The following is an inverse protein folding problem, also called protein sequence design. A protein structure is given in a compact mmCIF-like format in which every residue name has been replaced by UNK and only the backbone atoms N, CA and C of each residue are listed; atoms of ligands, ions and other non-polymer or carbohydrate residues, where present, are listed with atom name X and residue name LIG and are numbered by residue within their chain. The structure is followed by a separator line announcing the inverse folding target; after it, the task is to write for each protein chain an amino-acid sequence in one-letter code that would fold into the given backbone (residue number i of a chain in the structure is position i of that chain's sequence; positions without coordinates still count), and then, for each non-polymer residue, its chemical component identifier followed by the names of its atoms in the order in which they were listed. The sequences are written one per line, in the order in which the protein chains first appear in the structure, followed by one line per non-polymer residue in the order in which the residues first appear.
data_IF_433847813889
#
_entry.id   IF_433847813889
#
_cell.length_a   1.000
_cell.length_b   1.000
_cell.length_c   1.000
_cell.angle_alpha   90.00
_cell.angle_beta   90.00
_cell.angle_gamma   90.00
#
_symmetry.space_group_name_H-M   'P 1'
#
loop_
_entity.id
_entity.type
_entity.pdbx_description
1 polymer ?
#
# COMPACT_ATOMS: atom_id res chain seq x y z
N UNK A 1 73.23 -50.00 -1.47
CA UNK A 1 73.43 -48.83 -0.24
C UNK A 1 74.60 -48.53 -0.04
N UNK A 2 74.91 -46.84 0.44
CA UNK A 2 74.12 -45.79 0.71
C UNK A 2 73.26 -45.68 -0.36
N UNK A 3 72.62 -44.81 -0.34
CA UNK A 3 71.97 -43.74 -1.38
C UNK A 3 72.65 -42.32 -1.06
N UNK A 4 73.10 -41.56 -2.12
CA UNK A 4 72.98 -39.69 -1.59
C UNK A 4 72.14 -39.59 -2.53
N UNK A 5 70.95 -38.10 -1.75
CA UNK A 5 70.22 -37.32 -2.26
C UNK A 5 70.87 -35.93 -2.71
N UNK A 6 70.44 -35.37 -4.03
CA UNK A 6 70.61 -34.10 -4.55
C UNK A 6 69.19 -33.34 -5.26
N UNK A 7 69.01 -32.59 -4.32
CA UNK A 7 67.56 -31.72 -4.65
C UNK A 7 67.56 -30.58 -5.34
N UNK A 8 66.93 -30.28 -6.84
CA UNK A 8 67.05 -28.81 -7.08
C UNK A 8 67.13 -27.50 -6.71
N UNK A 9 66.69 -27.54 -5.52
CA UNK A 9 66.94 -26.58 -4.11
C UNK A 9 67.76 -26.56 -3.29
N UNK A 10 68.92 -27.83 -3.30
CA UNK A 10 70.19 -27.68 -2.83
C UNK A 10 70.13 -28.36 -1.41
N UNK A 11 68.84 -29.40 -1.16
CA UNK A 11 68.65 -30.35 0.03
C UNK A 11 69.01 -31.35 -0.70
N UNK A 12 70.42 -32.05 0.71
CA UNK A 12 70.73 -33.62 0.31
C UNK A 12 70.03 -34.74 1.31
N UNK A 13 68.95 -34.55 1.65
CA UNK A 13 68.05 -35.09 3.14
C UNK A 13 67.17 -36.28 2.49
N UNK A 14 67.05 -37.54 1.96
CA UNK A 14 66.17 -38.17 1.61
C UNK A 14 64.62 -37.74 1.33
N UNK A 15 63.92 -36.87 2.05
CA UNK A 15 62.68 -36.35 2.13
C UNK A 15 62.78 -34.53 1.74
N UNK A 16 62.02 -33.95 1.47
CA UNK A 16 62.00 -32.76 1.44
C UNK A 16 60.40 -32.35 2.56
N UNK A 17 61.05 -31.45 3.38
CA UNK A 17 59.52 -30.73 4.27
C UNK A 17 59.84 -29.07 4.26
N UNK A 18 58.61 -29.26 4.63
CA UNK A 18 58.50 -27.45 4.77
C UNK A 18 58.90 -26.68 3.09
N UNK A 19 58.68 -27.01 2.23
CA UNK A 19 59.03 -26.37 0.69
C UNK A 19 58.10 -25.97 0.29
N UNK A 20 58.30 -24.68 -0.45
CA UNK A 20 57.21 -23.72 -0.93
C UNK A 20 56.52 -24.30 -2.53
N UNK A 21 55.95 -24.16 -3.15
CA UNK A 21 55.19 -24.84 -4.50
C UNK A 21 56.16 -24.14 -5.35
N UNK A 22 56.58 -25.58 -6.00
CA UNK A 22 57.33 -25.35 -7.16
C UNK A 22 58.00 -26.91 -7.43
N UNK A 23 58.29 -27.01 -8.58
CA UNK A 23 58.93 -28.51 -9.54
C UNK A 23 60.35 -28.44 -8.48
N UNK A 24 60.55 -29.72 -7.77
CA UNK A 24 61.58 -30.34 -7.16
C UNK A 24 62.05 -31.44 -8.34
N UNK A 25 63.32 -31.16 -8.97
CA UNK A 25 64.24 -32.47 -9.25
C UNK A 25 64.67 -33.17 -8.10
N UNK A 26 64.96 -34.05 -7.82
CA UNK A 26 65.58 -35.37 -7.04
C UNK A 26 66.82 -35.87 -8.38
N UNK A 27 67.79 -35.81 -7.95
CA UNK A 27 68.82 -36.75 -8.32
C UNK A 27 69.47 -38.03 -6.89
N UNK A 28 69.01 -39.38 -7.43
CA UNK A 28 69.46 -40.21 -6.54
C UNK A 28 71.31 -40.79 -7.07
N UNK A 29 71.55 -40.87 -5.92
CA UNK A 29 73.23 -41.59 -6.59
C UNK A 29 73.64 -43.01 -5.79
N UNK A 30 73.91 -44.13 -6.28
CA UNK A 30 74.22 -45.28 -5.45
C UNK A 30 75.63 -45.00 -5.05
N UNK A 31 76.42 -45.95 -4.21
CA UNK A 31 77.56 -46.49 -4.03
C UNK A 31 78.48 -46.80 -5.53
N UNK A 32 77.89 -46.87 -6.65
CA UNK A 32 78.40 -47.33 -7.26
C UNK A 32 78.62 -46.12 -8.73
N UNK A 33 78.25 -44.98 -8.58
CA UNK A 33 78.13 -43.60 -9.10
C UNK A 33 77.00 -43.77 -9.99
N UNK A 34 75.81 -44.74 -9.86
CA UNK A 34 74.58 -44.99 -10.97
C UNK A 34 73.85 -43.90 -10.26
N UNK A 35 73.52 -43.02 -11.59
CA UNK A 35 72.46 -41.69 -11.20
C UNK A 35 71.14 -42.10 -11.66
N UNK A 36 70.10 -41.66 -11.21
CA UNK A 36 68.72 -41.63 -11.31
C UNK A 36 67.84 -40.17 -11.01
N UNK A 37 67.33 -39.81 -12.07
CA UNK A 37 66.67 -38.77 -11.75
C UNK A 37 65.03 -37.99 -11.64
N UNK A 38 64.18 -37.66 -11.02
CA UNK A 38 63.14 -38.23 -10.53
C UNK A 38 62.60 -36.54 -10.13
N UNK A 39 61.53 -35.57 -11.07
CA UNK A 39 60.86 -34.48 -11.07
C UNK A 39 59.42 -34.84 -10.18
N UNK A 40 59.31 -33.58 -9.09
CA UNK A 40 58.05 -33.80 -8.21
C UNK A 40 57.56 -32.28 -8.43
N UNK A 41 55.98 -31.88 -9.10
CA UNK A 41 55.57 -31.27 -8.60
C UNK A 41 54.91 -31.09 -7.32
N UNK A 42 55.18 -29.51 -6.48
CA UNK A 42 54.58 -29.63 -5.59
C UNK A 42 53.67 -28.23 -5.85
N UNK A 43 52.37 -27.99 -5.85
CA UNK A 43 51.26 -27.41 -6.39
C UNK A 43 50.65 -26.49 -4.93
N UNK A 44 51.07 -25.16 -4.50
CA UNK A 44 50.26 -24.60 -4.12
C UNK A 44 48.53 -24.66 -4.01
N UNK A 45 47.87 -25.13 -3.31
CA UNK A 45 46.50 -24.71 -2.85
C UNK A 45 46.00 -23.60 -3.47
N UNK A 46 44.69 -23.70 -3.74
CA UNK A 46 44.18 -22.01 -3.54
C UNK A 46 43.80 -21.67 -2.32
N UNK A 47 43.86 -20.85 -2.07
CA UNK A 47 43.05 -20.30 -0.34
C UNK A 47 41.51 -20.59 -0.57
N UNK A 48 41.01 -20.59 0.85
CA UNK A 48 39.58 -21.09 0.61
C UNK A 48 38.95 -19.37 0.54
N UNK A 49 37.90 -19.73 -0.39
CA UNK A 49 37.39 -18.24 -0.95
C UNK A 49 35.43 -18.63 -0.28
N UNK A 50 34.68 -17.54 -0.17
CA UNK A 50 33.70 -17.58 0.27
C UNK A 50 32.82 -16.31 -0.57
N UNK A 51 32.27 -17.08 -1.20
CA UNK A 51 30.80 -15.86 -1.81
C UNK A 51 29.58 -16.17 -1.36
N UNK A 52 28.93 -14.62 -0.95
CA UNK A 52 27.43 -15.06 0.04
C UNK A 52 26.50 -14.25 -1.61
N UNK A 53 25.41 -15.26 -2.05
CA UNK A 53 24.33 -14.71 -2.70
C UNK A 53 23.21 -14.51 -1.46
N UNK A 54 22.65 -13.18 -1.75
CA UNK A 54 21.20 -13.12 -0.58
C UNK A 54 20.39 -12.70 -1.87
N UNK A 55 18.96 -13.11 -1.47
CA UNK A 55 17.81 -13.08 -1.81
C UNK A 55 16.29 -13.02 -1.12
N UNK A 56 15.97 -11.59 -1.05
CA UNK A 56 14.61 -11.08 -0.19
C UNK A 56 13.48 -12.24 -0.26
N UNK A 57 12.46 -12.87 -0.03
CA UNK A 57 11.05 -13.17 -0.40
C UNK A 57 10.41 -13.29 1.00
N UNK A 58 8.78 -13.01 0.03
CA UNK A 58 7.59 -13.07 1.69
C UNK A 58 6.62 -14.53 1.37
N UNK A 59 6.22 -14.64 2.23
CA UNK A 59 5.20 -15.59 2.46
C UNK A 59 3.92 -14.12 3.00
N UNK A 60 3.14 -14.06 1.70
CA UNK A 60 2.05 -13.35 1.52
C UNK A 60 0.92 -13.38 2.57
N UNK A 61 0.46 -14.70 2.83
CA UNK A 61 -0.72 -15.17 3.54
C UNK A 61 -0.32 -14.41 4.93
N UNK A 62 0.98 -14.64 5.75
CA UNK A 62 1.56 -14.38 6.72
C UNK A 62 2.04 -12.67 7.32
N UNK A 63 2.14 -12.44 5.97
CA UNK A 63 3.61 -10.78 5.72
C UNK A 63 5.05 -11.24 6.43
N UNK A 64 5.06 -12.32 5.99
CA UNK A 64 6.24 -12.68 6.90
C UNK A 64 7.52 -12.80 5.80
N UNK A 65 8.70 -11.83 5.99
CA UNK A 65 9.96 -11.87 5.01
C UNK A 65 10.97 -12.49 5.30
N UNK A 66 11.71 -13.06 4.74
CA UNK A 66 12.35 -14.35 4.73
C UNK A 66 13.26 -13.37 4.24
N UNK A 67 14.77 -13.87 3.97
CA UNK A 67 16.41 -13.88 3.65
C UNK A 67 16.41 -15.24 3.59
N UNK A 68 16.40 -15.29 2.24
CA UNK A 68 17.71 -16.66 1.98
C UNK A 68 18.99 -16.24 1.20
N UNK A 69 19.79 -16.98 2.22
CA UNK A 69 21.35 -16.68 2.26
C UNK A 69 22.10 -18.01 1.47
N UNK A 70 22.34 -17.83 0.33
CA UNK A 70 23.63 -19.29 -0.51
C UNK A 70 24.78 -19.13 -0.19
N UNK A 71 25.68 -19.90 0.00
CA UNK A 71 26.88 -19.83 0.10
C UNK A 71 27.80 -20.90 -1.00
N UNK A 72 28.39 -19.77 -1.31
CA UNK A 72 29.28 -20.71 -3.00
C UNK A 72 30.86 -20.70 -2.58
N UNK A 73 31.71 -21.26 -2.49
CA UNK A 73 33.03 -21.38 -2.01
C UNK A 73 33.52 -22.12 -3.85
N UNK A 74 35.43 -21.68 -3.16
CA UNK A 74 35.82 -21.82 -3.79
C UNK A 74 37.67 -22.08 -3.34
N UNK A 75 38.74 -23.06 -4.01
CA UNK A 75 39.92 -23.26 -3.26
C UNK A 75 39.56 -24.96 -2.37
N UNK A 76 40.44 -24.81 -1.48
CA UNK A 76 40.58 -25.84 -0.50
C UNK A 76 40.35 -27.00 -0.70
N UNK A 77 40.10 -28.08 -0.47
CA UNK A 77 39.96 -29.71 -0.35
C UNK A 77 38.79 -30.13 0.03
N UNK A 78 38.24 -30.86 -0.86
CA UNK A 78 37.15 -31.26 -0.37
C UNK A 78 36.94 -32.72 -0.10
N UNK A 79 36.42 -33.10 1.01
CA UNK A 79 34.94 -32.75 0.91
C UNK A 79 34.79 -31.08 2.06
N UNK A 80 34.40 -30.21 2.12
CA UNK A 80 33.58 -29.06 2.90
C UNK A 80 32.33 -29.54 3.92
N UNK A 81 33.24 -28.65 5.20
CA UNK A 81 31.62 -28.57 5.72
C UNK A 81 30.97 -27.35 5.94
N UNK A 82 30.08 -26.65 5.95
CA UNK A 82 29.68 -25.52 5.96
C UNK A 82 28.63 -25.86 7.38
N UNK A 83 28.67 -24.36 8.20
CA UNK A 83 28.57 -24.38 9.50
C UNK A 83 27.81 -22.91 9.62
N UNK A 84 26.22 -22.48 9.65
CA UNK A 84 25.96 -21.11 9.93
C UNK A 84 25.78 -20.71 11.39
N UNK A 85 25.67 -19.51 12.28
CA UNK A 85 25.45 -19.23 13.48
C UNK A 85 24.33 -19.11 14.29
N UNK A 86 23.35 -19.00 13.14
CA UNK A 86 21.79 -19.47 13.34
C UNK A 86 20.94 -19.58 12.03
N UNK A 87 19.40 -19.74 11.92
CA UNK A 87 18.70 -20.04 10.93
C UNK A 87 18.06 -21.24 11.02
N UNK A 88 17.29 -21.21 9.46
CA UNK A 88 17.08 -22.76 9.23
C UNK A 88 17.97 -23.10 7.91
N UNK A 89 18.45 -24.35 8.00
CA UNK A 89 19.78 -24.57 7.30
C UNK A 89 19.19 -25.91 5.89
N UNK A 90 19.30 -25.40 5.00
CA UNK A 90 18.75 -26.31 4.05
C UNK A 90 19.65 -26.49 3.08
N UNK A 91 19.58 -27.21 1.89
CA UNK A 91 20.28 -27.36 0.30
C UNK A 91 20.96 -28.78 0.74
N UNK A 92 21.05 -29.34 -0.07
CA UNK A 92 22.14 -30.57 -0.24
C UNK A 92 23.49 -30.80 0.46
N UNK A 93 24.17 -29.96 1.28
CA UNK A 93 25.46 -29.70 2.03
C UNK A 93 25.34 -28.62 2.77
N UNK A 94 23.86 -28.17 3.04
CA UNK A 94 23.67 -26.91 4.02
C UNK A 94 24.45 -25.76 3.60
N UNK A 95 24.46 -25.64 2.03
CA UNK A 95 24.49 -24.61 1.62
C UNK A 95 23.32 -23.26 1.42
N UNK A 96 22.69 -23.04 1.99
CA UNK A 96 21.28 -22.54 2.21
C UNK A 96 21.15 -21.91 3.32
N UNK A 97 20.56 -21.09 3.85
CA UNK A 97 20.48 -20.89 4.88
C UNK A 97 19.36 -19.52 4.94
N UNK A 98 17.77 -19.94 5.51
CA UNK A 98 16.88 -18.92 5.48
C UNK A 98 16.54 -18.19 6.74
N UNK A 99 16.42 -17.30 7.20
CA UNK A 99 15.87 -16.46 8.18
C UNK A 99 15.02 -15.43 8.03
N UNK A 100 14.05 -15.38 8.99
CA UNK A 100 12.93 -14.64 9.40
C UNK A 100 13.28 -13.51 10.46
N UNK A 101 14.84 -13.52 10.86
CA UNK A 101 14.76 -12.89 12.29
C UNK A 101 16.30 -11.90 11.43
N UNK A 102 16.14 -10.29 11.94
CA UNK A 102 17.21 -8.95 11.78
C UNK A 102 18.25 -9.42 12.66
N UNK A 103 19.47 -9.24 12.36
CA UNK A 103 20.55 -9.61 13.14
C UNK A 103 22.11 -9.19 12.00
N UNK A 104 22.59 -10.02 13.20
CA UNK A 104 24.40 -10.69 12.54
C UNK A 104 24.26 -11.71 12.10
N UNK A 105 24.91 -12.41 11.36
CA UNK A 105 24.88 -14.09 11.46
C UNK A 105 26.58 -14.17 10.45
N UNK A 106 26.67 -15.16 10.57
CA UNK A 106 27.99 -15.61 10.18
C UNK A 106 28.10 -16.89 9.72
N UNK A 107 28.47 -17.35 8.59
CA UNK A 107 28.95 -18.77 7.44
C UNK A 107 30.20 -19.21 7.41
N UNK A 108 30.18 -20.30 7.92
CA UNK A 108 31.69 -20.68 8.28
C UNK A 108 31.86 -22.12 7.18
N UNK A 109 33.06 -22.25 6.43
CA UNK A 109 33.29 -23.31 5.63
C UNK A 109 34.54 -23.58 5.77
N UNK A 110 34.69 -25.38 5.72
CA UNK A 110 35.66 -26.05 6.60
C UNK A 110 36.20 -26.97 5.54
N UNK A 111 37.34 -26.88 5.04
CA UNK A 111 37.70 -28.01 4.06
C UNK A 111 38.18 -29.19 4.79
N UNK A 112 38.38 -30.47 3.94
CA UNK A 112 38.67 -31.67 4.60
C UNK A 112 40.36 -31.44 5.51
N UNK A 113 41.22 -30.63 5.45
CA UNK A 113 42.37 -30.41 5.87
C UNK A 113 42.08 -29.14 6.98
N UNK A 114 41.19 -28.92 7.30
CA UNK A 114 40.54 -28.02 8.36
C UNK A 114 40.92 -27.03 8.38
N UNK A 115 41.24 -26.07 6.65
CA UNK A 115 41.28 -25.05 6.72
C UNK A 115 39.79 -24.28 6.88
N UNK A 116 39.57 -22.89 7.47
CA UNK A 116 38.39 -22.28 7.68
C UNK A 116 38.10 -21.09 7.00
N UNK A 117 37.58 -20.77 6.35
CA UNK A 117 37.06 -19.43 6.17
C UNK A 117 35.83 -19.03 7.23
N UNK A 118 35.48 -17.56 7.27
CA UNK A 118 34.46 -17.62 7.74
C UNK A 118 33.82 -15.94 7.43
N UNK A 119 32.46 -15.95 6.78
CA UNK A 119 31.69 -14.52 6.66
C UNK A 119 31.13 -13.91 7.29
N UNK A 120 30.77 -12.75 7.85
CA UNK A 120 29.58 -12.31 8.65
C UNK A 120 28.89 -11.03 8.23
N UNK A 121 27.57 -11.08 7.99
CA UNK A 121 26.68 -10.39 7.22
C UNK A 121 25.44 -10.21 8.17
N UNK A 122 24.78 -9.01 7.78
CA UNK A 122 23.50 -8.69 8.16
C UNK A 122 22.60 -8.81 7.67
N UNK A 123 21.48 -9.43 7.97
CA UNK A 123 19.95 -9.61 7.40
C UNK A 123 19.52 -8.15 8.36
N UNK A 124 18.73 -7.52 7.17
CA UNK A 124 17.53 -6.30 7.26
C UNK A 124 16.48 -6.81 6.89
N UNK A 125 15.23 -6.85 7.36
CA UNK A 125 14.10 -7.48 6.38
C UNK A 125 12.87 -6.02 6.28
N UNK A 126 12.77 -6.07 5.18
CA UNK A 126 11.35 -4.66 4.87
C UNK A 126 10.35 -5.25 5.47
N UNK A 127 9.46 -4.54 5.93
CA UNK A 127 8.02 -4.64 6.87
C UNK A 127 7.19 -4.41 4.96
N UNK A 128 6.42 -5.55 5.17
CA UNK A 128 5.07 -5.69 4.22
C UNK A 128 4.02 -4.67 4.23
N UNK A 129 4.08 -3.27 4.23
CA UNK A 129 2.61 -2.10 4.34
C UNK A 129 1.29 -2.69 4.16
N UNK A 130 0.33 -2.04 4.82
CA UNK A 130 -0.92 -2.35 4.59
C UNK A 130 -1.74 -1.35 3.86
N UNK A 131 -2.34 -1.82 3.30
CA UNK A 131 -3.67 -0.95 1.86
C UNK A 131 -4.49 -0.01 3.04
N UNK A 132 -4.44 1.16 2.55
CA UNK A 132 -5.45 2.14 3.77
C UNK A 132 -5.74 3.16 2.30
N UNK A 133 -6.86 3.95 2.21
CA UNK A 133 -7.12 5.16 1.70
C UNK A 133 -8.47 6.06 2.95
N UNK A 134 -8.23 7.47 1.98
CA UNK A 134 -9.33 8.14 3.09
C UNK A 134 -10.31 8.53 1.18
N UNK A 135 -11.41 9.60 2.06
CA UNK A 135 -11.90 9.96 0.53
C UNK A 135 -12.09 11.53 1.13
N UNK A 136 -12.40 12.22 -0.32
CA UNK A 136 -13.33 13.39 0.51
C UNK A 136 -14.17 13.77 -0.92
N UNK A 137 -15.08 14.90 -0.64
CA UNK A 137 -15.90 15.96 -1.28
C UNK A 137 -15.99 16.98 -0.88
N UNK A 138 -16.74 18.30 -2.01
CA UNK A 138 -17.07 19.40 -2.01
C UNK A 138 -18.25 19.14 -1.28
N UNK A 139 -19.59 18.16 -1.21
CA UNK A 139 -20.67 17.88 -0.50
C UNK A 139 -20.43 17.21 0.72
N UNK A 140 -19.74 16.54 1.12
CA UNK A 140 -18.82 15.60 2.33
C UNK A 140 -18.61 16.56 3.15
N UNK A 141 -17.66 17.59 2.63
CA UNK A 141 -17.08 18.26 3.96
C UNK A 141 -18.17 19.30 4.04
N UNK A 142 -18.98 19.68 3.26
CA UNK A 142 -20.32 21.08 3.55
C UNK A 142 -20.93 20.61 4.69
N UNK A 143 -21.64 18.86 3.54
CA UNK A 143 -23.12 18.34 3.89
C UNK A 143 -22.89 17.34 4.89
N UNK A 144 -21.57 17.12 4.61
CA UNK A 144 -21.37 15.66 5.63
C UNK A 144 -21.75 14.46 5.28
N UNK A 145 -22.58 14.05 4.16
CA UNK A 145 -22.31 13.36 3.02
C UNK A 145 -21.97 13.29 1.74
N UNK A 146 -22.00 11.98 1.31
CA UNK A 146 -21.54 12.18 -0.63
C UNK A 146 -22.81 12.02 -1.24
N UNK A 147 -22.64 12.60 -2.87
CA UNK A 147 -24.00 12.84 -3.40
C UNK A 147 -23.24 11.99 -4.63
N UNK A 148 -24.50 12.34 -5.69
CA UNK A 148 -24.47 12.26 -7.27
C UNK A 148 -23.71 13.40 -7.77
N UNK A 149 -23.13 13.11 -8.76
CA UNK A 149 -22.48 14.36 -9.73
C UNK A 149 -21.48 15.02 -8.69
N UNK A 150 -21.12 15.04 -7.44
CA UNK A 150 -20.23 15.55 -6.95
C UNK A 150 -18.89 14.62 -7.25
N UNK A 151 -17.64 15.00 -7.44
CA UNK A 151 -15.92 14.66 -7.75
C UNK A 151 -15.71 14.37 -6.45
N UNK A 152 -15.47 12.77 -6.30
CA UNK A 152 -14.74 12.18 -4.92
C UNK A 152 -13.33 12.03 -5.13
N UNK A 153 -12.62 12.76 -4.14
CA UNK A 153 -11.22 12.64 -4.55
C UNK A 153 -10.75 11.50 -3.64
N UNK A 154 -10.18 10.39 -3.90
CA UNK A 154 -9.73 9.44 -3.12
C UNK A 154 -8.21 9.23 -3.04
N UNK A 155 -7.55 9.12 -1.79
CA UNK A 155 -6.44 9.26 -1.43
C UNK A 155 -5.89 8.41 -0.68
N UNK A 156 -4.59 7.42 -1.59
CA UNK A 156 -3.98 6.44 -0.74
C UNK A 156 -3.29 6.38 0.55
N UNK A 157 -3.53 6.10 1.22
CA UNK A 157 -2.86 5.97 2.95
C UNK A 157 -1.90 4.62 3.42
N UNK A 158 -1.51 4.12 1.95
CA UNK A 158 -1.34 2.61 2.50
C UNK A 158 0.63 2.86 2.87
N UNK A 159 0.52 2.08 3.95
CA UNK A 159 1.87 2.29 4.43
C UNK A 159 3.04 1.41 3.71
N UNK A 160 4.52 1.37 3.89
CA UNK A 160 5.36 1.24 3.32
C UNK A 160 5.29 1.27 1.71
N UNK A 161 7.03 0.97 0.99
CA UNK A 161 6.87 0.97 -0.31
C UNK A 161 5.94 -0.11 -1.55
N UNK A 162 5.44 0.23 -2.16
CA UNK A 162 4.49 -0.42 -2.96
C UNK A 162 4.98 -0.14 -4.53
N UNK A 163 4.67 -0.92 -5.14
CA UNK A 163 4.78 -1.09 -6.82
C UNK A 163 3.36 -0.07 -7.66
N UNK A 164 2.32 -0.74 -7.30
CA UNK A 164 1.25 -0.36 -7.77
C UNK A 164 -0.23 -0.28 -7.21
N UNK A 165 -1.07 0.26 -7.82
CA UNK A 165 -2.25 0.26 -6.91
C UNK A 165 -3.73 0.13 -8.03
N UNK A 166 -4.68 -0.15 -7.55
CA UNK A 166 -6.01 -0.68 -8.27
C UNK A 166 -7.04 0.13 -7.85
N UNK A 167 -8.04 0.52 -8.27
CA UNK A 167 -9.04 1.35 -7.64
C UNK A 167 -9.61 0.77 -8.40
N UNK A 168 -11.34 0.11 -7.28
CA UNK A 168 -12.09 -0.21 -8.33
C UNK A 168 -13.43 0.24 -7.93
N UNK A 169 -14.50 1.21 -8.04
CA UNK A 169 -15.33 1.99 -7.23
C UNK A 169 -16.44 1.93 -7.03
N UNK A 170 -16.73 -0.10 -7.42
CA UNK A 170 -18.21 -1.17 -6.95
C UNK A 170 -19.37 -0.45 -8.46
N UNK A 171 -19.35 0.58 -8.71
CA UNK A 171 -20.11 0.95 -10.56
C UNK A 171 -19.19 0.31 -11.55
N UNK A 172 -18.14 -0.48 -11.58
CA UNK A 172 -17.85 -1.28 -13.13
C UNK A 172 -16.26 -0.26 -13.27
N UNK A 173 -16.24 0.91 -12.88
CA UNK A 173 -14.82 1.66 -13.19
C UNK A 173 -14.09 1.25 -12.29
N UNK A 174 -12.32 1.50 -12.73
CA UNK A 174 -11.68 1.35 -11.94
C UNK A 174 -10.55 2.42 -12.57
N UNK A 175 -10.03 2.65 -11.40
CA UNK A 175 -8.60 3.12 -11.69
C UNK A 175 -6.64 2.72 -11.45
N UNK A 176 -6.25 3.37 -12.03
CA UNK A 176 -4.37 2.94 -11.52
C UNK A 176 -3.70 4.60 -10.86
N UNK A 177 -4.71 5.08 -10.69
CA UNK A 177 -3.67 6.54 -10.50
C UNK A 177 -3.60 6.30 -8.92
N UNK A 178 -2.68 7.08 -8.14
CA UNK A 178 -2.33 7.10 -7.29
C UNK A 178 -3.51 7.81 -6.15
N UNK A 179 -4.02 8.79 -6.41
CA UNK A 179 -5.36 9.53 -5.75
C UNK A 179 -5.68 10.13 -7.21
N UNK A 180 -6.64 9.00 -7.11
CA UNK A 180 -7.83 9.47 -8.25
C UNK A 180 -8.92 9.94 -8.02
N UNK A 181 -9.83 10.67 -8.84
CA UNK A 181 -11.36 11.38 -8.46
C UNK A 181 -11.91 10.39 -9.34
N UNK A 182 -13.21 10.49 -8.92
CA UNK A 182 -14.32 9.96 -9.48
C UNK A 182 -15.47 10.46 -8.85
N UNK A 183 -16.69 10.21 -9.98
CA UNK A 183 -17.96 10.72 -10.09
C UNK A 183 -18.77 10.13 -9.59
N UNK A 184 -20.43 9.52 -9.27
CA UNK A 184 -21.17 8.53 -9.04
C UNK A 184 -22.28 9.27 -9.90
N UNK A 185 -22.87 8.15 -10.59
CA UNK A 185 -24.04 8.81 -11.33
C UNK A 185 -25.56 8.64 -10.93
N UNK A 186 -25.46 7.98 -9.86
CA UNK A 186 -26.77 6.84 -9.85
C UNK A 186 -26.72 7.08 -7.82
N UNK A 187 -27.55 7.32 -7.52
CA UNK A 187 -27.20 6.85 -5.32
C UNK A 187 -27.43 5.46 -5.35
N UNK A 188 -26.73 4.95 -4.10
CA UNK A 188 -26.49 3.22 -3.96
C UNK A 188 -25.69 4.12 -3.00
N UNK A 189 -25.42 2.22 -2.37
CA UNK A 189 -24.36 1.89 -1.88
C UNK A 189 -23.28 0.84 -2.78
N UNK A 190 -21.60 1.91 -2.71
CA UNK A 190 -20.69 1.08 -3.26
C UNK A 190 -19.74 0.65 -2.70
N UNK A 191 -18.89 -0.59 -2.87
CA UNK A 191 -18.05 -1.46 -2.08
C UNK A 191 -16.79 -0.58 -2.80
N UNK A 192 -15.89 0.66 -1.82
CA UNK A 192 -15.07 0.91 -3.43
C UNK A 192 -13.51 -0.01 -2.51
N UNK A 193 -12.96 -0.37 -3.48
CA UNK A 193 -11.75 -1.33 -2.82
C UNK A 193 -10.39 -0.76 -3.64
N UNK A 194 -9.82 -0.84 -2.66
CA UNK A 194 -8.62 -0.03 -3.19
C UNK A 194 -7.07 -2.07 -3.15
N UNK A 195 -6.43 -2.19 -3.98
CA UNK A 195 -5.82 -3.19 -3.97
C UNK A 195 -4.43 -3.20 -4.03
N UNK A 196 -3.55 -2.89 -3.29
CA UNK A 196 -2.29 -2.30 -3.33
C UNK A 196 -1.34 -3.62 -3.49
N UNK A 197 -0.30 -3.39 -4.32
CA UNK A 197 0.88 -4.25 -4.82
C UNK A 197 2.25 -4.10 -3.95
N UNK A 198 2.50 -4.76 -3.13
CA UNK A 198 3.98 -4.08 -2.24
C UNK A 198 4.83 -4.81 -2.81
N UNK A 199 6.68 -4.52 -2.01
CA UNK A 199 7.48 -5.13 -2.44
C UNK A 199 7.31 -6.66 -2.13
N UNK A 200 8.44 -7.66 -2.91
CA UNK A 200 8.30 -9.18 -2.91
C UNK A 200 7.10 -9.38 -3.37
N UNK A 201 6.22 -9.04 -4.44
CA UNK A 201 4.71 -9.24 -4.99
C UNK A 201 3.85 -9.77 -4.24
N UNK A 202 3.99 -9.22 -3.06
CA UNK A 202 2.30 -9.16 -2.23
C UNK A 202 1.32 -8.12 -2.50
N UNK A 203 0.11 -8.70 -2.51
CA UNK A 203 -1.02 -8.03 -3.07
C UNK A 203 -1.64 -8.10 -1.95
N UNK A 204 -2.28 -7.14 -1.30
CA UNK A 204 -3.57 -7.04 -0.07
C UNK A 204 -4.44 -5.67 -1.21
N UNK A 205 -5.68 -5.85 -0.45
CA UNK A 205 -7.24 -4.81 -0.52
C UNK A 205 -7.43 -4.64 0.84
N UNK A 206 -7.97 -3.50 0.26
CA UNK A 206 -9.26 -2.99 1.35
C UNK A 206 -9.98 -2.44 0.69
N UNK A 207 -11.02 -2.79 1.52
CA UNK A 207 -12.49 -1.97 0.74
C UNK A 207 -13.65 -1.41 2.15
N UNK A 208 -14.49 -0.31 1.45
CA UNK A 208 -15.15 0.87 2.08
C UNK A 208 -16.37 0.67 1.26
N UNK A 209 -17.53 0.71 1.95
CA UNK A 209 -18.53 1.16 1.93
C UNK A 209 -19.32 2.15 1.87
N UNK A 210 -19.77 2.65 0.82
CA UNK A 210 -19.95 4.44 0.83
C UNK A 210 -21.38 4.25 0.05
N UNK A 211 -22.12 5.21 1.13
CA UNK A 211 -23.61 5.69 0.25
C UNK A 211 -23.28 6.59 -0.35
N UNK A 212 -23.77 6.76 -1.89
CA UNK A 212 -23.67 8.20 -2.64
C UNK A 212 -25.31 8.44 -2.42
N UNK A 213 -25.57 9.38 -1.86
CA UNK A 213 -27.07 9.89 -1.82
C UNK A 213 -27.45 10.97 -3.38
N UNK A 214 -28.68 11.44 -2.73
CA UNK A 214 -29.06 12.89 -3.87
C UNK A 214 -28.10 14.21 -3.79
N UNK A 215 -27.61 14.83 -4.44
CA UNK A 215 -26.98 16.32 -4.25
C UNK A 215 -27.68 17.45 -3.80
N UNK A 216 -28.98 17.26 -3.21
CA UNK A 216 -29.87 17.78 -2.79
C UNK A 216 -31.02 17.57 -1.57
N UNK A 217 -31.16 17.72 -0.34
CA UNK A 217 -32.48 17.61 0.12
C UNK A 217 -33.52 18.54 1.13
N UNK A 218 -34.57 18.64 0.60
CA UNK A 218 -35.80 19.80 0.53
C UNK A 218 -36.97 19.36 1.31
N UNK A 219 -37.34 19.85 2.03
CA UNK A 219 -38.79 19.28 2.64
C UNK A 219 -39.75 20.47 2.87
N UNK A 220 -40.38 20.34 2.16
CA UNK A 220 -41.61 21.77 2.10
C UNK A 220 -42.35 20.98 3.39
N UNK A 221 -42.58 22.02 4.55
CA UNK A 221 -44.18 21.52 5.32
C UNK A 221 -45.35 21.87 5.04
N UNK A 222 -45.97 21.32 5.08
CA UNK A 222 -47.73 21.13 4.66
C UNK A 222 -48.56 21.77 5.77
N UNK A 223 -48.09 22.60 6.45
CA UNK A 223 -49.03 23.48 7.11
C UNK A 223 -47.64 24.36 8.54
N UNK A 224 -48.20 25.79 8.62
CA UNK A 224 -47.43 26.66 9.25
C UNK A 224 -48.41 27.07 10.70
N UNK A 225 -47.78 27.02 11.63
CA UNK A 225 -48.66 28.24 12.79
C UNK A 225 -47.80 29.59 13.42
N UNK A 226 -48.32 30.77 12.60
CA UNK A 226 -47.69 31.98 13.07
C UNK A 226 -48.60 32.77 14.34
N UNK A 227 -47.95 31.86 15.37
CA UNK A 227 -49.21 32.32 17.14
C UNK A 227 -48.03 32.91 17.72
N UNK A 228 -46.47 33.01 17.51
CA UNK A 228 -45.41 33.89 18.42
C UNK A 228 -44.74 33.02 19.42
N UNK A 229 -45.37 31.38 19.23
CA UNK A 229 -44.32 30.79 19.50
C UNK A 229 -42.92 30.43 19.45
N UNK A 230 -41.91 30.87 18.52
CA UNK A 230 -41.32 30.50 17.95
C UNK A 230 -40.75 29.03 17.06
N UNK A 231 -42.13 28.36 16.94
CA UNK A 231 -42.35 27.14 16.45
C UNK A 231 -43.20 27.65 14.88
N UNK A 232 -42.39 27.12 13.89
CA UNK A 232 -43.31 27.45 12.61
C UNK A 232 -44.16 28.46 12.57
N UNK A 233 -43.30 29.89 12.65
CA UNK A 233 -43.49 30.97 12.11
C UNK A 233 -43.57 31.17 11.24
N UNK A 234 -42.92 30.77 10.09
CA UNK A 234 -42.98 30.90 8.43
C UNK A 234 -43.14 30.19 7.70
N UNK A 235 -43.52 30.06 6.30
CA UNK A 235 -43.84 28.65 5.80
C UNK A 235 -42.47 29.24 4.69
N UNK A 236 -41.40 27.91 5.15
CA UNK A 236 -40.79 27.88 4.16
C UNK A 236 -40.06 26.54 3.97
N UNK A 237 -39.38 26.20 2.84
CA UNK A 237 -38.42 24.89 2.63
C UNK A 237 -37.85 25.19 3.25
N UNK A 238 -37.25 23.53 4.18
CA UNK A 238 -36.14 23.93 4.59
C UNK A 238 -34.87 22.84 3.65
N UNK A 239 -33.86 23.02 3.36
CA UNK A 239 -33.11 22.26 2.20
C UNK A 239 -31.44 22.46 2.99
N UNK A 240 -30.80 21.76 1.96
CA UNK A 240 -29.37 21.67 1.76
C UNK A 240 -28.79 21.32 0.37
N UNK A 241 -27.80 21.35 -0.33
CA UNK A 241 -27.62 21.44 -1.45
C UNK A 241 -27.71 22.12 -2.49
N UNK A 242 -28.72 23.31 -2.18
CA UNK A 242 -29.17 24.07 -3.22
C UNK A 242 -28.61 25.46 -3.38
N UNK A 243 -27.93 26.41 -4.26
CA UNK A 243 -27.30 27.35 -4.60
C UNK A 243 -28.48 28.56 -4.71
N UNK A 244 -29.16 28.19 -4.87
CA UNK A 244 -30.24 29.60 -5.62
C UNK A 244 -32.20 29.05 -5.24
N UNK A 245 -32.96 29.68 -4.73
CA UNK A 245 -34.24 28.87 -4.75
C UNK A 245 -35.26 30.58 -4.75
N UNK A 246 -36.40 29.92 -5.92
CA UNK A 246 -37.06 30.93 -5.27
C UNK A 246 -38.76 29.79 -4.91
N UNK A 247 -39.48 31.04 -3.63
CA UNK A 247 -40.16 30.81 -3.06
C UNK A 247 -41.64 31.64 -3.99
N UNK A 248 -42.76 31.51 -4.17
CA UNK A 248 -44.09 31.49 -4.78
C UNK A 248 -44.87 31.21 -3.94
N UNK A 249 -46.11 31.99 -3.39
CA UNK A 249 -47.06 31.46 -2.53
C UNK A 249 -48.28 32.36 -3.21
N UNK A 250 -49.71 31.44 -3.16
CA UNK A 250 -50.95 31.98 -4.24
C UNK A 250 -51.67 31.51 -2.60
N UNK A 251 -52.68 32.78 -2.93
CA UNK A 251 -54.16 32.27 -2.73
C UNK A 251 -55.21 31.18 -3.05
N UNK A 252 -56.32 30.97 -3.00
CA UNK A 252 -56.78 29.82 -3.27
C UNK A 252 -56.91 30.18 -4.98
N UNK A 253 -57.62 31.33 -5.03
CA UNK A 253 -57.83 31.79 -6.23
C UNK A 253 -56.60 32.31 -7.49
N UNK A 254 -55.24 31.63 -7.22
CA UNK A 254 -54.09 31.60 -7.93
C UNK A 254 -53.79 32.95 -7.74
N UNK A 255 -53.83 34.22 -7.01
CA UNK A 255 -53.52 35.56 -6.95
C UNK A 255 -51.96 34.93 -6.20
N UNK A 256 -50.89 35.76 -6.71
CA UNK A 256 -49.38 35.69 -6.09
C UNK A 256 -49.61 36.72 -4.60
N UNK A 257 -49.52 36.03 -3.51
CA UNK A 257 -49.76 36.69 -2.29
C UNK A 257 -48.56 36.80 -1.72
N UNK A 258 -47.26 35.84 -1.71
CA UNK A 258 -45.66 36.21 -1.49
C UNK A 258 -44.74 36.16 -2.22
N UNK A 259 -43.45 36.11 -2.47
CA UNK A 259 -42.30 35.99 -3.11
C UNK A 259 -41.40 36.54 -2.40
N UNK A 260 -40.36 35.42 -2.83
CA UNK A 260 -38.70 35.30 -2.16
C UNK A 260 -37.94 34.89 -3.10
N UNK A 261 -36.66 35.73 -3.46
CA UNK A 261 -35.83 34.77 -4.15
C UNK A 261 -34.44 34.73 -2.99
N UNK A 262 -34.14 33.82 -2.90
CA UNK A 262 -32.71 33.38 -2.07
C UNK A 262 -31.31 32.99 -2.87
N UNK A 263 -30.18 33.07 -2.43
CA UNK A 263 -29.01 32.98 -3.51
C UNK A 263 -27.92 32.18 -2.47
N UNK A 264 -28.49 32.72 -0.74
CA UNK A 264 -27.85 32.34 0.49
C UNK A 264 -28.57 31.33 1.30
N UNK A 265 -28.06 30.19 2.36
CA UNK A 265 -28.92 29.15 3.11
C UNK A 265 -30.17 29.28 4.10
N UNK A 266 -30.22 30.97 3.59
CA UNK A 266 -31.37 31.45 4.61
C UNK A 266 -32.53 32.01 3.79
N UNK A 267 -33.72 31.25 3.63
CA UNK A 267 -34.82 31.82 3.54
C UNK A 267 -35.83 32.18 4.55
N UNK A 268 -36.61 33.57 4.45
CA UNK A 268 -37.13 34.05 5.68
C UNK A 268 -38.56 33.19 5.72
N UNK A 269 -39.57 33.08 4.57
CA UNK A 269 -40.16 32.27 4.33
C UNK A 269 -41.65 33.09 4.55
N UNK A 270 -42.68 32.75 4.16
CA UNK A 270 -43.98 33.83 4.36
C UNK A 270 -44.28 33.78 5.90
N UNK A 271 -45.24 34.78 6.28
CA UNK A 271 -45.30 35.08 7.75
C UNK A 271 -46.99 34.96 8.03
N UNK A 272 -47.85 34.63 7.38
CA UNK A 272 -48.94 34.68 6.76
C UNK A 272 -49.70 35.80 6.95
N UNK A 273 -49.00 36.76 6.78
CA UNK A 273 -49.65 38.08 6.44
C UNK A 273 -49.59 38.57 4.56
N UNK A 274 -50.87 38.94 4.49
CA UNK A 274 -51.31 39.97 2.61
C UNK A 274 -51.49 41.38 3.40
N UNK A 275 -50.56 42.00 2.63
CA UNK A 275 -50.64 43.78 2.72
C UNK A 275 -50.18 44.32 4.34
N UNK A 276 -49.51 43.37 4.77
CA UNK A 276 -49.93 43.82 5.95
C UNK A 276 -50.54 43.48 7.28
N UNK A 277 -51.95 42.65 6.76
CA UNK A 277 -52.67 41.77 7.35
C UNK A 277 -52.59 40.79 8.34
N UNK A 278 -53.52 39.88 8.89
CA UNK A 278 -53.16 38.39 8.59
C UNK A 278 -53.89 38.43 8.07
N UNK A 279 -53.82 36.30 7.39
CA UNK A 279 -54.33 36.28 6.23
C UNK A 279 -55.47 35.45 7.00
N UNK A 280 -56.69 34.69 6.55
CA UNK A 280 -57.39 33.88 7.19
C UNK A 280 -57.01 32.58 6.87
N UNK A 281 -57.12 31.44 8.17
CA UNK A 281 -57.28 30.39 8.10
C UNK A 281 -57.83 29.52 7.29
N UNK A 282 -56.66 28.86 6.43
CA UNK A 282 -57.00 28.29 4.95
C UNK A 282 -55.86 27.70 4.46
N UNK A 283 -56.07 27.14 3.63
CA UNK A 283 -55.49 26.32 2.47
C UNK A 283 -54.54 27.57 1.24
N UNK A 284 -53.43 26.75 1.11
CA UNK A 284 -52.95 28.42 0.32
C UNK A 284 -51.40 27.12 -0.42
N UNK A 285 -51.36 27.53 -1.89
CA UNK A 285 -50.63 26.82 -2.66
C UNK A 285 -49.01 27.67 -2.60
N UNK A 286 -48.15 26.57 -2.86
CA UNK A 286 -46.63 27.47 -3.40
C UNK A 286 -46.14 26.53 -4.36
N UNK A 287 -44.84 27.66 -5.27
CA UNK A 287 -44.10 26.78 -6.18
C UNK A 287 -42.67 27.46 -6.04
N UNK A 288 -41.64 26.44 -5.65
CA UNK A 288 -40.84 26.23 -5.73
C UNK A 288 -39.92 25.79 -6.45
N UNK A 289 -39.22 26.85 -7.12
CA UNK A 289 -37.81 26.60 -7.94
C UNK A 289 -36.78 26.72 -7.68
N UNK A 290 -36.00 25.72 -7.45
CA UNK A 290 -34.73 25.82 -6.90
C UNK A 290 -32.97 24.97 -7.93
N UNK A 291 -32.15 25.71 -7.76
CA UNK A 291 -30.66 24.89 -8.45
C UNK A 291 -29.86 24.39 -7.55
N UNK A 292 -29.83 23.80 -7.88
CA UNK A 292 -28.59 22.61 -6.80
C UNK A 292 -27.30 22.94 -6.99
N UNK A 293 -26.49 22.66 -6.22
CA UNK A 293 -25.01 23.31 -5.91
C UNK A 293 -24.14 22.12 -7.77
N UNK A 294 -24.75 21.20 -7.91
CA UNK A 294 -24.27 21.02 -9.51
C UNK A 294 -25.01 21.36 -10.34
N UNK A 295 -25.86 22.45 -10.59
CA UNK A 295 -26.78 22.98 -11.54
C UNK A 295 -28.12 22.46 -12.10
N UNK A 296 -28.50 21.42 -11.72
CA UNK A 296 -29.46 20.57 -11.83
C UNK A 296 -31.09 21.78 -11.30
N UNK A 297 -32.09 21.92 -12.30
CA UNK A 297 -33.12 22.54 -11.70
C UNK A 297 -34.09 21.86 -10.81
N UNK A 298 -34.77 22.37 -9.86
CA UNK A 298 -36.03 21.42 -9.10
C UNK A 298 -37.38 22.53 -9.02
N UNK A 299 -38.00 21.77 -9.20
CA UNK A 299 -39.33 22.70 -9.07
C UNK A 299 -40.13 21.42 -8.87
N UNK A 300 -41.08 21.75 -7.57
CA UNK A 300 -42.02 21.79 -7.18
C UNK A 300 -43.04 22.71 -6.28
N UNK A 301 -44.23 22.29 -6.52
CA UNK A 301 -45.87 22.69 -5.96
C UNK A 301 -46.32 22.28 -5.14
N UNK A 302 -47.07 22.71 -4.64
CA UNK A 302 -48.21 22.05 -3.59
C UNK A 302 -49.21 22.81 -3.05
N UNK A 303 -49.60 22.34 -1.77
CA UNK A 303 -50.90 22.90 -1.01
C UNK A 303 -50.05 22.99 0.59
N UNK A 304 -50.52 23.90 1.13
CA UNK A 304 -50.29 23.70 2.37
C UNK A 304 -51.45 24.67 2.99
N UNK A 305 -51.76 24.71 4.78
CA UNK A 305 -52.31 24.82 5.36
C UNK A 305 -51.88 25.95 6.79
N UNK A 306 -52.41 27.39 6.21
CA UNK A 306 -52.19 28.21 7.77
C UNK A 306 -53.07 28.16 8.67
N UNK A 307 -52.81 28.07 9.87
CA UNK A 307 -53.08 27.16 11.03
C UNK A 307 -53.14 28.62 12.20
N UNK A 308 -53.84 29.47 12.78
CA UNK A 308 -53.94 30.21 14.16
C UNK A 308 -54.51 30.02 15.06
#
# INVERSE_FOLDING_TARGET
APYTFFWSNGSTTEDLTNVPANNYLVTVTDSNGCISEKEFEITRQDDLQIILDTELFAICDTREVFQKSTVSFSGGVAPYTITWSNGVVTGTNGEIMDTNVEGSYEVTVTDFLGCSESLIFNVSLPEIGYPEFDYTSFYFTTYGGLSINDPITFTNQSTEEYFSVLWNFGDGNTSTDENPTHTYSARGWYDVTLTVEFILGCSYSITKTLYIGDDYEMVIPNAFTPNLDNINETFRPVYYGITSIRLTVYDTWGTLIYFEDSTENEMIGWDGTINGKKAENGNFFYQVSATTYTGNLIEKNGAFTLIR
#
